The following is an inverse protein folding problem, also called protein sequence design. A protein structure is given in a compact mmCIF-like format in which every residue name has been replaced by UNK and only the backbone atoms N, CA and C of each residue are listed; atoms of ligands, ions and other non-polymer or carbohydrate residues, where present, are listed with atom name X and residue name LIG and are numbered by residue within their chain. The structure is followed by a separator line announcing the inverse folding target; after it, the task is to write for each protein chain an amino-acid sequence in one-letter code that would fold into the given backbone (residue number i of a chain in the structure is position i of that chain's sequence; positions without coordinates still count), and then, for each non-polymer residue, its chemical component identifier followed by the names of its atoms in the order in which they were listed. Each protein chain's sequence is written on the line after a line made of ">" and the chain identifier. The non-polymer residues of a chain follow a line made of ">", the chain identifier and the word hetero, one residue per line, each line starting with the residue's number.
data_IF_312341549661
#
_entry.id   IF_312341549661
#
_cell.length_a   1.000
_cell.length_b   1.000
_cell.length_c   1.000
_cell.angle_alpha   90.00
_cell.angle_beta   90.00
_cell.angle_gamma   90.00
#
_symmetry.space_group_name_H-M   'P 1'
#
loop_
_entity.id
_entity.type
_entity.pdbx_description
1 polymer ?
#
# COMPACT_ATOMS: atom_id res chain seq x y z
N UNK A 1 -11.72 7.65 6.65
CA UNK A 1 -11.12 6.99 5.87
C UNK A 1 -9.78 7.14 5.56
N UNK A 2 -8.41 6.68 5.87
CA UNK A 2 -7.29 7.14 5.15
C UNK A 2 -6.12 6.72 4.14
N UNK A 3 -5.74 6.96 3.50
CA UNK A 3 -4.85 6.04 2.26
C UNK A 3 -3.45 6.32 2.22
N UNK A 4 -2.55 5.19 1.87
CA UNK A 4 -1.30 5.36 1.68
C UNK A 4 -1.20 4.67 0.35
N UNK A 5 -0.43 5.63 -0.32
CA UNK A 5 0.05 5.12 -2.20
C UNK A 5 1.39 4.88 -1.78
N UNK A 6 2.14 4.03 -2.10
CA UNK A 6 3.08 3.34 -2.29
C UNK A 6 3.75 2.51 -3.54
N UNK A 7 4.85 3.69 -4.35
CA UNK A 7 5.41 3.27 -5.45
C UNK A 7 6.86 2.56 -5.31
N UNK A 8 6.67 1.56 -6.31
CA UNK A 8 7.72 0.46 -6.10
C UNK A 8 8.74 0.95 -7.64
N UNK A 9 10.09 1.14 -7.21
CA UNK A 9 10.78 1.21 -8.44
C UNK A 9 11.39 -0.48 -8.63
N UNK A 10 11.00 -1.71 -9.76
CA UNK A 10 11.17 -2.52 -9.45
C UNK A 10 12.40 -3.09 -10.38
N UNK A 11 13.31 -3.80 -10.20
CA UNK A 11 14.41 -4.49 -10.60
C UNK A 11 14.35 -4.61 -12.47
N UNK A 12 14.53 -4.97 -13.25
CA UNK A 12 14.66 -5.83 -14.52
C UNK A 12 13.93 -6.93 -13.97
N UNK A 13 13.34 -7.90 -15.12
CA UNK A 13 12.64 -9.00 -15.16
C UNK A 13 12.03 -9.57 -13.38
N UNK A 14 11.90 -8.57 -12.33
CA UNK A 14 11.10 -8.81 -11.28
C UNK A 14 9.95 -8.54 -10.93
N UNK A 15 9.35 -8.00 -11.62
CA UNK A 15 7.73 -7.17 -11.66
C UNK A 15 6.83 -8.57 -11.40
N UNK A 16 7.06 -9.77 -11.37
CA UNK A 16 5.87 -11.02 -11.28
C UNK A 16 6.37 -11.41 -9.58
N UNK A 17 7.91 -11.75 -9.34
CA UNK A 17 8.54 -12.08 -8.48
C UNK A 17 7.42 -11.09 -7.08
N UNK A 18 7.83 -9.60 -7.34
CA UNK A 18 7.26 -8.14 -6.87
C UNK A 18 5.96 -8.47 -6.47
N UNK A 19 4.79 -8.90 -7.52
CA UNK A 19 3.60 -8.58 -7.43
C UNK A 19 2.91 -10.69 -6.78
N UNK A 20 3.73 -11.55 -6.53
CA UNK A 20 3.64 -12.63 -5.69
C UNK A 20 4.16 -12.45 -4.56
N UNK A 21 5.06 -11.37 -4.09
CA UNK A 21 5.31 -11.71 -2.58
C UNK A 21 4.58 -10.38 -1.91
N UNK A 22 4.56 -9.47 -3.00
CA UNK A 22 2.58 -8.44 -2.39
C UNK A 22 1.71 -9.44 -1.88
N UNK A 23 1.64 -10.51 -2.86
CA UNK A 23 -0.24 -11.29 -2.52
C UNK A 23 0.67 -12.21 -1.51
N UNK A 24 1.30 -13.00 -1.58
CA UNK A 24 1.23 -13.77 -0.50
C UNK A 24 2.14 -13.67 0.50
N UNK A 25 2.73 -12.75 1.12
CA UNK A 25 3.52 -12.14 1.94
C UNK A 25 3.00 -10.71 2.89
N UNK A 26 2.84 -10.17 1.73
CA UNK A 26 2.60 -8.35 2.51
C UNK A 26 1.11 -8.51 2.63
N UNK A 27 -0.25 -9.03 1.68
CA UNK A 27 -1.45 -8.63 2.15
C UNK A 27 -1.47 -9.41 3.15
N UNK A 28 -1.41 -10.80 3.27
CA UNK A 28 -1.59 -11.13 4.77
C UNK A 28 -0.94 -10.58 6.26
N UNK A 29 0.46 -9.84 6.50
CA UNK A 29 0.74 -8.90 7.05
C UNK A 29 -0.46 -8.01 7.58
N UNK A 30 -0.98 -6.71 6.08
CA UNK A 30 -1.62 -5.92 6.28
C UNK A 30 -2.84 -6.46 6.90
N UNK A 31 -3.89 -7.39 5.93
CA UNK A 31 -5.20 -7.93 7.08
C UNK A 31 -4.97 -8.53 8.42
N UNK A 32 -3.85 -8.76 9.09
CA UNK A 32 -3.91 -8.83 10.17
C UNK A 32 -3.51 -7.22 11.29
N UNK A 33 -3.50 -6.57 10.23
CA UNK A 33 -3.63 -4.84 10.87
C UNK A 33 -4.56 -4.48 11.02
N UNK A 34 -4.96 -3.92 12.37
CA UNK A 34 -6.27 -3.29 12.92
C UNK A 34 -6.24 -1.96 12.10
N UNK A 35 -7.37 -1.94 11.70
CA UNK A 35 -7.94 -0.65 10.83
C UNK A 35 -7.30 -0.79 9.77
N UNK A 36 -6.93 -1.81 8.96
CA UNK A 36 -6.83 -2.02 7.75
C UNK A 36 -8.02 -2.25 6.86
N UNK A 37 -8.76 -1.93 5.67
CA UNK A 37 -9.73 -1.96 4.59
C UNK A 37 -9.46 -3.15 3.31
N UNK A 38 -8.72 -2.33 2.68
CA UNK A 38 -8.27 -2.90 1.36
C UNK A 38 -6.93 -2.63 0.84
N UNK A 39 -6.30 -3.78 0.03
CA UNK A 39 -5.37 -2.74 -1.02
C UNK A 39 -5.37 -3.11 -2.12
N UNK A 40 -5.10 -2.11 -3.10
CA UNK A 40 -4.72 -2.24 -4.59
C UNK A 40 -3.27 -1.96 -5.44
N UNK A 41 -3.27 -3.33 -5.80
CA UNK A 41 -2.34 -3.13 -6.58
C UNK A 41 -1.99 -2.60 -8.35
N UNK A 42 -1.38 -1.98 -8.70
CA UNK A 42 -1.33 -1.72 -9.87
C UNK A 42 0.08 -1.76 -10.80
N UNK A 43 -0.42 -1.98 -11.89
CA UNK A 43 1.15 -1.79 -12.39
C UNK A 43 0.80 -1.16 -13.62
N UNK A 44 2.13 -0.14 -14.02
CA UNK A 44 1.88 0.62 -15.02
C UNK A 44 2.05 0.08 -15.99
N UNK A 45 1.17 0.17 -16.80
CA UNK A 45 0.43 -0.05 -18.69
C UNK A 45 1.74 0.26 -19.63
N UNK A 46 2.77 0.86 -19.27
CA UNK A 46 3.89 0.93 -20.14
C UNK A 46 5.22 1.05 -19.56
N UNK A 47 5.03 0.80 -18.45
CA UNK A 47 6.63 0.86 -17.64
C UNK A 47 6.81 -0.64 -16.56
N UNK A 48 7.30 -1.40 -17.15
CA UNK A 48 7.37 -2.93 -16.47
C UNK A 48 8.08 -2.68 -14.86
N UNK A 49 9.00 -1.52 -14.96
CA UNK A 49 9.56 -1.32 -13.66
C UNK A 49 8.84 -0.86 -12.33
N UNK A 50 7.76 0.02 -12.66
CA UNK A 50 6.85 1.02 -11.95
C UNK A 50 5.94 0.36 -11.25
N UNK A 51 5.31 -0.61 -10.07
CA UNK A 51 4.48 -0.83 -9.30
C UNK A 51 3.86 0.35 -8.89
N UNK A 52 2.48 0.14 -8.24
CA UNK A 52 1.92 1.28 -7.22
C UNK A 52 0.93 0.75 -6.95
N UNK A 53 0.93 0.28 -5.07
CA UNK A 53 0.32 -0.17 -4.57
C UNK A 53 -0.97 1.20 -3.30
N UNK A 54 -2.01 0.64 -3.25
CA UNK A 54 -3.27 1.31 -2.96
C UNK A 54 -3.64 1.19 -1.36
N UNK A 55 -3.58 1.18 -0.43
CA UNK A 55 -3.81 0.69 1.11
C UNK A 55 -4.48 1.88 1.68
N UNK A 56 -5.72 0.94 1.82
CA UNK A 56 -7.01 1.74 2.74
C UNK A 56 -7.27 1.60 4.23
N UNK A 57 -6.97 2.62 5.31
CA UNK A 57 -7.40 2.30 6.64
C UNK A 57 -8.36 3.08 7.14
N UNK A 58 -9.27 2.55 8.35
CA UNK A 58 -10.32 3.24 8.59
C UNK A 58 -10.16 4.58 9.21
N UNK A 59 -8.82 4.68 9.96
CA UNK A 59 -8.14 5.68 10.53
C UNK A 59 -6.92 6.38 10.05
N UNK A 60 -6.20 7.46 10.31
CA UNK A 60 -4.56 7.88 10.02
C UNK A 60 -3.89 6.96 10.98
N UNK A 61 -4.19 6.99 12.57
CA UNK A 61 -3.79 6.66 13.41
C UNK A 61 -3.32 5.15 13.54
N UNK A 62 -4.04 4.51 12.90
CA UNK A 62 -3.91 2.70 12.68
C UNK A 62 -2.77 2.51 11.86
N UNK A 63 -3.21 3.55 10.50
CA UNK A 63 -1.94 3.45 9.20
C UNK A 63 -0.86 3.60 9.56
N UNK A 64 -0.71 4.48 10.83
CA UNK A 64 0.63 5.38 11.21
C UNK A 64 1.12 4.24 11.98
N UNK A 65 0.49 3.81 13.19
CA UNK A 65 0.65 2.59 13.86
C UNK A 65 1.36 1.72 13.09
N UNK A 66 1.04 0.96 12.25
CA UNK A 66 1.10 0.01 11.24
C UNK A 66 2.61 0.43 10.46
N UNK A 67 2.57 1.68 9.99
CA UNK A 67 3.99 2.54 9.36
C UNK A 67 5.01 1.93 10.58
N UNK A 68 5.06 2.28 11.82
CA UNK A 68 5.90 2.36 12.64
C UNK A 68 6.58 1.09 13.10
N UNK A 69 5.84 0.19 13.10
CA UNK A 69 5.56 -1.26 13.74
C UNK A 69 5.98 -2.39 12.78
N UNK A 70 5.37 -1.98 11.36
CA UNK A 70 5.87 -3.04 10.56
C UNK A 70 6.24 -3.02 9.19
N UNK A 71 5.93 -1.19 8.73
CA UNK A 71 6.24 -1.06 7.30
C UNK A 71 8.07 -1.36 6.87
N UNK A 72 9.01 -1.30 7.47
CA UNK A 72 10.37 -1.49 7.60
C UNK A 72 10.86 -3.04 7.17
N UNK A 73 9.84 -3.70 8.12
CA UNK A 73 10.13 -5.49 7.62
C UNK A 73 9.41 -6.10 6.26
N UNK A 74 8.45 -4.99 5.54
CA UNK A 74 7.94 -5.09 4.17
C UNK A 74 8.87 -4.90 3.60
N UNK A 75 9.41 -3.09 3.61
CA UNK A 75 10.65 -2.78 2.92
C UNK A 75 11.85 -3.99 2.54
N UNK A 76 12.44 -4.54 3.59
CA UNK A 76 13.29 -5.31 3.48
C UNK A 76 13.13 -6.45 3.08
N UNK A 77 11.94 -7.08 3.03
CA UNK A 77 11.39 -8.39 2.88
C UNK A 77 11.29 -7.87 1.48
N UNK A 78 10.98 -6.77 0.17
CA UNK A 78 10.75 -6.40 -1.24
C UNK A 78 12.20 -6.09 -1.43
N UNK A 79 12.87 -5.24 -0.54
CA UNK A 79 14.26 -4.88 -1.41
C UNK A 79 15.24 -5.70 -1.78
N UNK A 80 15.24 -6.47 -2.08
CA UNK A 80 15.96 -7.67 -3.29
C UNK A 80 15.45 -7.49 -4.39
N UNK A 81 14.50 -7.11 -4.53
CA UNK A 81 13.24 -7.09 -5.82
C UNK A 81 12.87 -5.60 -6.72
N UNK A 82 13.65 -4.57 -5.51
CA UNK A 82 13.36 -3.05 -5.69
C UNK A 82 15.06 -2.70 -6.17
N UNK A 83 14.94 -1.37 -6.99
CA UNK A 83 15.87 -0.23 -7.46
C UNK A 83 16.56 0.53 -6.24
N UNK A 84 15.03 0.85 -5.56
CA UNK A 84 15.04 1.82 -4.32
C UNK A 84 14.08 2.01 -3.63
N UNK A 85 14.52 2.32 -2.43
CA UNK A 85 13.33 2.29 -1.19
C UNK A 85 12.06 2.61 -1.77
N UNK A 86 10.89 2.25 -1.39
CA UNK A 86 9.48 2.76 -2.12
C UNK A 86 9.67 4.34 -1.57
N UNK A 87 8.99 4.65 -2.28
CA UNK A 87 8.12 6.22 -1.64
C UNK A 87 6.58 6.20 -1.99
N UNK A 88 6.67 6.82 -0.14
CA UNK A 88 5.23 6.48 0.46
C UNK A 88 4.74 7.89 0.38
N UNK A 89 3.47 8.23 -0.07
CA UNK A 89 2.63 9.27 -0.29
C UNK A 89 1.15 9.10 0.80
N UNK A 90 0.70 9.75 1.31
CA UNK A 90 -0.69 9.77 2.57
C UNK A 90 -1.74 10.76 2.08
N UNK A 91 -2.73 10.20 2.35
CA UNK A 91 -3.81 11.45 2.07
C UNK A 91 -5.27 10.62 2.74
N UNK A 92 -6.04 11.86 3.19
CA UNK A 92 -7.22 12.02 3.80
C UNK A 92 -8.20 11.26 2.64
N UNK A 93 -9.27 10.61 2.52
CA UNK A 93 -9.76 9.99 1.29
C UNK A 93 -11.34 10.58 1.75
N UNK A 94 -11.21 11.77 0.64
CA UNK A 94 -12.26 12.81 0.81
C UNK A 94 -13.82 11.92 0.27
N UNK A 95 -13.56 11.17 -0.93
CA UNK A 95 -14.96 10.83 -1.72
C UNK A 95 -14.21 9.28 -2.28
N UNK A 96 -15.25 8.14 -1.63
CA UNK A 96 -15.25 6.77 -2.37
C UNK A 96 -16.75 6.17 -2.89
N UNK A 97 -16.48 5.21 -3.85
CA UNK A 97 -17.78 4.89 -4.22
C UNK A 97 -18.09 3.38 -3.82
N UNK A 98 -17.11 2.72 -3.58
CA UNK A 98 -16.79 1.16 -3.14
C UNK A 98 -16.89 1.16 -1.48
N UNK A 99 -15.83 2.23 -1.20
CA UNK A 99 -16.30 2.11 0.18
C UNK A 99 -17.31 3.61 0.84
N UNK A 100 -18.39 2.71 1.67
CA UNK A 100 -19.22 4.54 1.66
C UNK A 100 -18.94 4.63 3.05
N UNK A 101 -18.01 5.88 2.46
CA UNK A 101 -17.67 6.87 3.47
C UNK A 101 -18.85 7.87 3.77
N UNK A 102 -19.56 7.82 4.80
CA UNK A 102 -20.36 8.54 5.24
C UNK A 102 -19.82 10.16 4.92
N UNK A 103 -20.90 11.13 4.17
CA UNK A 103 -20.08 12.88 3.70
C UNK A 103 -20.38 13.20 5.64
N UNK A 104 -18.94 13.74 6.04
CA UNK A 104 -18.61 14.47 7.29
C UNK A 104 -20.08 15.21 7.62
N UNK A 105 -20.39 14.90 8.81
CA UNK A 105 -21.39 16.09 9.08
C UNK A 105 -21.00 17.44 9.14
N UNK A 106 -22.06 18.21 8.29
CA UNK A 106 -21.51 19.89 7.98
C UNK A 106 -21.22 20.17 9.72
N UNK A 107 -20.16 20.98 9.85
CA UNK A 107 -20.34 22.06 11.57
C UNK A 107 -21.10 23.30 11.06
#
# INVERSE_FOLDING_TARGET
>A
MFTRIVECQVKPDKRQELSNRIRTDVLPLLQKQPGFVELIGLQHDSNPERLVSISFWNSREEAERYHREHFNQIVDLLKPLLKTTPKVETYNVDTSTTHRIAAGRAA
#
